data_IF_362191416846
#
_entry.id   IF_362191416846
#
_cell.length_a   1.000
_cell.length_b   1.000
_cell.length_c   1.000
_cell.angle_alpha   90.00
_cell.angle_beta   90.00
_cell.angle_gamma   90.00
#
_symmetry.space_group_name_H-M   'P 1'
#
loop_
_entity.id
_entity.type
_entity.pdbx_description
1 polymer ?
#
# COMPACT_ATOMS: atom_id res chain seq x y z
N UNK A 1 44.90 -40.10 14.41
CA UNK A 1 43.69 -38.90 15.13
C UNK A 1 44.02 -38.81 16.37
N UNK A 2 44.83 -37.30 15.76
CA UNK A 2 45.40 -36.40 16.70
C UNK A 2 44.45 -35.59 17.69
N UNK A 3 44.59 -35.27 19.51
CA UNK A 3 44.06 -34.57 20.37
C UNK A 3 43.64 -32.79 19.82
N UNK A 4 44.24 -32.94 18.48
CA UNK A 4 44.25 -31.17 18.00
C UNK A 4 42.56 -30.59 17.75
N UNK A 5 42.14 -31.56 16.92
CA UNK A 5 41.24 -31.42 16.24
C UNK A 5 39.61 -31.28 16.96
N UNK A 6 39.44 -31.45 18.35
CA UNK A 6 38.52 -30.81 19.26
C UNK A 6 38.32 -29.78 20.41
N UNK A 7 39.21 -28.53 19.79
CA UNK A 7 39.00 -27.74 20.68
C UNK A 7 38.74 -26.13 19.68
N UNK A 8 38.34 -26.68 18.07
CA UNK A 8 37.59 -25.69 17.26
C UNK A 8 36.17 -25.41 17.04
N UNK A 9 35.29 -25.78 18.02
CA UNK A 9 33.96 -25.68 18.87
C UNK A 9 33.57 -24.84 19.33
N UNK A 10 34.64 -23.79 20.06
CA UNK A 10 33.90 -22.90 21.20
C UNK A 10 32.88 -22.06 20.45
N UNK A 11 31.66 -21.78 20.19
CA UNK A 11 30.55 -21.33 19.97
C UNK A 11 30.62 -19.83 20.47
N UNK A 12 31.22 -18.82 19.50
CA UNK A 12 31.51 -17.84 19.51
C UNK A 12 30.47 -16.69 21.05
N UNK A 13 30.96 -16.05 21.90
CA UNK A 13 29.85 -15.70 22.84
C UNK A 13 28.88 -14.82 21.75
N UNK A 14 27.58 -15.24 22.12
CA UNK A 14 26.67 -14.19 21.22
C UNK A 14 26.58 -12.61 21.88
N UNK A 15 27.48 -11.86 21.69
CA UNK A 15 27.28 -10.83 21.72
C UNK A 15 25.65 -10.16 21.08
N UNK A 16 24.86 -10.00 21.92
CA UNK A 16 23.32 -9.88 22.31
C UNK A 16 23.45 -8.06 22.75
N UNK A 17 24.18 -7.49 21.53
CA UNK A 17 24.05 -6.25 21.98
C UNK A 17 22.65 -5.73 21.48
N UNK A 18 22.01 -5.18 22.64
CA UNK A 18 20.41 -4.09 22.02
C UNK A 18 20.62 -3.53 20.76
N UNK A 19 21.89 -3.51 19.90
CA UNK A 19 21.97 -2.70 19.01
C UNK A 19 21.04 -3.35 18.10
N UNK A 20 21.34 -5.13 17.53
CA UNK A 20 20.90 -6.30 16.83
C UNK A 20 19.61 -5.84 16.93
N UNK A 21 19.13 -6.11 18.05
CA UNK A 21 17.51 -5.74 17.86
C UNK A 21 16.78 -4.93 16.95
N UNK A 22 17.21 -3.85 17.08
CA UNK A 22 17.06 -2.65 15.84
C UNK A 22 17.85 -2.61 14.51
N UNK A 23 18.84 -3.60 14.26
CA UNK A 23 19.17 -3.75 13.23
C UNK A 23 18.02 -4.59 11.97
N UNK A 24 17.18 -3.40 11.41
CA UNK A 24 16.65 -3.64 10.11
C UNK A 24 17.06 -4.64 9.15
N UNK A 25 18.29 -4.73 8.71
CA UNK A 25 18.79 -5.73 8.11
C UNK A 25 18.61 -6.98 8.05
N UNK A 26 18.31 -7.23 9.20
CA UNK A 26 18.45 -8.91 10.21
C UNK A 26 17.53 -9.35 10.78
N UNK A 27 16.75 -7.90 11.35
CA UNK A 27 15.06 -8.52 12.36
C UNK A 27 14.55 -7.87 11.63
N UNK A 28 14.11 -7.54 11.02
CA UNK A 28 13.27 -6.30 10.58
C UNK A 28 12.23 -7.71 9.53
N UNK A 29 10.66 -7.71 10.53
CA UNK A 29 9.99 -9.04 9.99
C UNK A 29 9.30 -8.38 8.49
N UNK A 30 9.82 -9.10 7.46
CA UNK A 30 9.07 -8.76 6.19
C UNK A 30 7.87 -9.32 6.30
N UNK A 31 6.86 -7.84 5.96
CA UNK A 31 5.52 -7.72 5.98
C UNK A 31 5.36 -7.44 4.28
N UNK A 32 3.53 -8.57 4.26
CA UNK A 32 3.03 -8.10 3.04
C UNK A 32 1.66 -8.00 2.82
N UNK A 33 1.17 -6.89 2.86
CA UNK A 33 -0.22 -6.45 2.20
C UNK A 33 -1.36 -7.47 1.01
N UNK A 34 -2.05 -7.88 2.08
CA UNK A 34 -2.80 -9.23 1.22
C UNK A 34 -4.44 -8.65 1.58
N UNK A 35 -5.38 -8.57 0.17
CA UNK A 35 -6.60 -8.78 0.37
C UNK A 35 -7.01 -9.99 -0.48
N UNK A 36 -7.92 -10.44 0.25
CA UNK A 36 -8.66 -11.39 -0.02
C UNK A 36 -10.14 -10.85 -1.11
N UNK A 37 -10.10 -11.45 -2.22
CA UNK A 37 -11.30 -11.22 -3.18
C UNK A 37 -11.72 -12.72 -3.56
N UNK A 38 -12.85 -12.92 -4.06
CA UNK A 38 -14.03 -13.82 -4.84
C UNK A 38 -14.08 -12.99 -6.07
N UNK A 39 -13.25 -13.78 -7.04
CA UNK A 39 -14.38 -13.91 -8.09
C UNK A 39 -15.20 -15.00 -8.58
N UNK A 40 -16.27 -15.01 -8.84
CA UNK A 40 -17.56 -16.04 -8.83
C UNK A 40 -17.42 -17.13 -7.66
N UNK A 41 -16.03 -19.30 -8.20
CA UNK A 41 -16.05 -19.47 -7.36
C UNK A 41 -14.72 -19.61 -7.26
N UNK A 42 -13.53 -18.72 -7.35
CA UNK A 42 -12.25 -18.80 -7.45
C UNK A 42 -11.88 -18.07 -6.05
N UNK A 43 -11.06 -17.89 -4.95
CA UNK A 43 -10.35 -17.60 -3.92
C UNK A 43 -9.37 -16.84 -4.18
N UNK A 44 -9.33 -15.49 -4.24
CA UNK A 44 -8.28 -15.10 -4.91
C UNK A 44 -7.50 -13.78 -3.56
N UNK A 45 -6.34 -13.93 -4.17
CA UNK A 45 -5.84 -12.85 -3.34
C UNK A 45 -4.67 -12.01 -4.30
N UNK A 46 -4.36 -11.00 -3.56
CA UNK A 46 -4.10 -9.29 -4.40
C UNK A 46 -3.07 -9.00 -3.44
N UNK A 47 -1.71 -9.03 -3.72
CA UNK A 47 -0.72 -7.99 -3.37
C UNK A 47 0.10 -7.35 -4.16
N UNK A 48 0.73 -6.22 -3.67
CA UNK A 48 1.66 -5.28 -4.35
C UNK A 48 3.34 -6.37 -4.17
N UNK A 49 3.80 -6.76 -5.08
CA UNK A 49 5.16 -7.00 -5.84
C UNK A 49 6.12 -6.26 -5.46
N UNK A 50 7.48 -6.77 -5.79
CA UNK A 50 8.55 -6.21 -5.38
C UNK A 50 9.00 -5.31 -6.61
N UNK A 51 8.29 -5.50 -8.22
CA UNK A 51 7.99 -4.60 -9.02
C UNK A 51 7.17 -3.62 -9.11
N UNK A 52 6.68 -3.27 -7.69
CA UNK A 52 5.46 -2.60 -7.84
C UNK A 52 4.29 -2.85 -8.60
N UNK A 53 3.90 -4.32 -8.81
CA UNK A 53 2.76 -4.65 -9.37
C UNK A 53 2.07 -5.05 -8.39
N UNK A 54 0.41 -4.66 -8.77
CA UNK A 54 -0.65 -5.39 -8.25
C UNK A 54 -0.89 -6.56 -8.96
N UNK A 55 -0.81 -7.77 -8.17
CA UNK A 55 -0.70 -9.27 -8.61
C UNK A 55 -2.05 -9.96 -7.78
N UNK A 56 -2.61 -10.61 -8.53
CA UNK A 56 -3.62 -11.40 -7.96
C UNK A 56 -3.40 -12.93 -8.16
N UNK A 57 -3.46 -13.60 -7.58
CA UNK A 57 -3.09 -15.28 -7.29
C UNK A 57 -4.45 -15.76 -7.36
N UNK A 58 -5.39 -16.72 -8.81
CA UNK A 58 -6.07 -17.46 -7.92
C UNK A 58 -5.59 -18.55 -7.11
N UNK A 59 -5.91 -18.98 -6.00
CA UNK A 59 -5.51 -20.30 -5.33
C UNK A 59 -5.77 -21.75 -5.69
N UNK A 60 -7.29 -21.86 -6.60
CA UNK A 60 -7.90 -22.77 -6.92
C UNK A 60 -7.60 -23.10 -8.31
N UNK A 61 -6.82 -22.10 -8.68
CA UNK A 61 -6.50 -22.64 -10.80
C UNK A 61 -5.13 -22.55 -10.71
N UNK A 62 -4.37 -22.02 -9.47
CA UNK A 62 -2.79 -21.54 -9.49
C UNK A 62 -2.47 -21.50 -10.89
N UNK A 63 -3.00 -19.77 -10.64
CA UNK A 63 -3.38 -18.57 -12.02
C UNK A 63 -2.48 -17.38 -11.33
N UNK A 64 -1.49 -16.77 -12.02
CA UNK A 64 -1.38 -15.28 -11.49
C UNK A 64 -1.46 -14.40 -12.78
N UNK A 65 -1.83 -13.37 -12.54
CA UNK A 65 -1.57 -11.98 -13.26
C UNK A 65 -1.67 -10.68 -12.38
N UNK A 66 -0.79 -10.18 -13.59
CA UNK A 66 -0.95 -8.53 -12.97
C UNK A 66 -2.36 -7.95 -13.69
N UNK A 67 -2.40 -7.34 -12.69
CA UNK A 67 -3.84 -6.08 -12.73
C UNK A 67 -3.70 -4.96 -13.28
N UNK A 68 -2.42 -4.38 -12.22
CA UNK A 68 -2.22 -3.41 -12.67
C UNK A 68 -0.60 -2.71 -11.64
N UNK A 69 0.20 -1.39 -12.28
CA UNK A 69 1.47 -1.28 -11.74
C UNK A 69 1.28 0.00 -11.19
N UNK A 70 1.76 0.46 -9.95
CA UNK A 70 1.96 1.80 -8.85
C UNK A 70 2.07 3.01 -9.94
N UNK A 71 2.74 3.03 -10.99
CA UNK A 71 3.50 3.82 -12.22
C UNK A 71 2.08 4.32 -13.02
N UNK A 72 0.89 3.74 -13.08
CA UNK A 72 -0.17 4.54 -13.39
C UNK A 72 -1.18 4.83 -12.81
N UNK A 73 -0.95 5.25 -11.55
CA UNK A 73 -1.34 6.16 -10.60
C UNK A 73 -0.89 7.13 -10.60
N UNK A 74 -1.54 8.28 -11.18
CA UNK A 74 -0.83 9.62 -11.11
C UNK A 74 -1.90 10.25 -10.75
N UNK A 75 -1.27 11.68 -10.33
CA UNK A 75 -2.02 12.68 -9.93
C UNK A 75 -2.76 13.46 -11.21
N UNK A 76 -3.74 14.41 -11.00
CA UNK A 76 -3.99 15.48 -12.28
C UNK A 76 -3.11 16.08 -12.95
N UNK A 77 -1.99 15.87 -12.48
CA UNK A 77 -0.46 16.54 -12.93
C UNK A 77 0.72 15.76 -13.60
N UNK A 78 0.35 14.53 -13.62
CA UNK A 78 0.84 13.30 -14.11
C UNK A 78 1.82 12.61 -13.78
N UNK A 79 2.00 12.81 -12.17
CA UNK A 79 3.30 12.57 -11.44
C UNK A 79 2.58 10.76 -10.75
N UNK A 80 3.53 10.04 -10.24
CA UNK A 80 3.44 9.19 -9.84
C UNK A 80 2.61 9.26 -8.85
N UNK A 81 1.56 8.74 -7.93
CA UNK A 81 1.06 8.29 -6.85
C UNK A 81 2.18 7.72 -6.08
N UNK A 82 2.62 8.61 -4.62
CA UNK A 82 3.19 7.82 -3.93
C UNK A 82 2.43 7.51 -2.50
N UNK A 83 1.54 5.85 -2.35
CA UNK A 83 0.88 5.46 -1.42
C UNK A 83 1.42 4.56 -0.52
N UNK A 84 0.77 4.55 0.90
CA UNK A 84 1.10 3.24 1.31
C UNK A 84 -0.24 2.66 2.17
N UNK A 85 -1.25 2.67 1.55
CA UNK A 85 -2.66 1.98 1.54
C UNK A 85 -3.45 1.87 0.18
N UNK A 86 -3.84 0.77 -0.01
CA UNK A 86 -4.58 0.53 -1.53
C UNK A 86 -5.38 -0.82 -1.21
N UNK A 87 -6.64 -0.36 -1.37
CA UNK A 87 -7.69 -1.94 -1.91
C UNK A 87 -8.81 -1.77 -3.10
N UNK A 88 -8.72 -2.90 -3.71
CA UNK A 88 -9.38 -3.30 -5.11
C UNK A 88 -11.26 -3.31 -4.53
N UNK A 89 -11.56 -2.92 -5.77
CA UNK A 89 -13.27 -2.91 -5.01
C UNK A 89 -13.62 -4.52 -5.02
N UNK A 90 -14.83 -4.82 -5.33
CA UNK A 90 -14.97 -6.11 -5.18
C UNK A 90 -15.44 -6.55 -6.70
N UNK A 91 -15.53 -6.00 -7.40
CA UNK A 91 -15.32 -6.33 -9.06
C UNK A 91 -13.77 -6.20 -9.53
N UNK A 92 -12.95 -5.92 -8.88
CA UNK A 92 -11.54 -5.48 -9.04
C UNK A 92 -11.32 -4.55 -9.99
N UNK A 93 -12.17 -3.41 -10.43
CA UNK A 93 -12.33 -2.96 -11.62
C UNK A 93 -11.28 -1.67 -10.96
N UNK A 94 -11.64 -1.33 -9.35
CA UNK A 94 -11.35 0.35 -9.16
C UNK A 94 -9.94 -0.60 -8.03
N UNK A 95 -8.88 0.36 -7.80
CA UNK A 95 -8.14 0.78 -6.95
C UNK A 95 -8.26 2.15 -6.55
N UNK A 96 -8.30 1.79 -5.05
CA UNK A 96 -8.79 2.57 -4.11
C UNK A 96 -7.09 3.24 -3.48
N UNK A 97 -6.90 3.80 -3.60
CA UNK A 97 -5.35 4.57 -2.63
C UNK A 97 -5.24 5.58 -1.71
N UNK A 98 -4.89 5.21 -1.04
CA UNK A 98 -4.48 6.42 -0.17
C UNK A 98 -2.70 6.87 -0.10
N UNK A 99 -2.83 8.29 -0.83
CA UNK A 99 -1.41 8.50 -1.09
C UNK A 99 -1.32 9.73 -0.20
N UNK A 100 -0.23 10.50 -0.21
CA UNK A 100 0.02 11.51 1.24
C UNK A 100 0.15 12.88 -0.46
N UNK A 101 -0.38 13.96 -0.56
CA UNK A 101 -0.33 14.85 -1.25
C UNK A 101 0.96 15.97 -0.18
N UNK A 102 2.00 15.18 -0.27
CA UNK A 102 3.19 16.58 0.31
C UNK A 102 3.66 17.76 -1.06
N UNK A 103 3.55 16.86 -1.82
CA UNK A 103 3.80 17.39 -3.02
C UNK A 103 2.94 18.29 -4.44
N UNK A 104 2.29 18.65 -3.87
CA UNK A 104 1.44 19.86 -4.94
C UNK A 104 2.73 20.54 -5.56
N UNK A 105 2.75 20.56 -6.71
CA UNK A 105 3.66 21.62 -7.08
C UNK A 105 5.59 21.20 -7.14
N UNK A 106 5.61 20.28 -6.29
CA UNK A 106 7.35 20.09 -6.21
C UNK A 106 7.99 19.05 -7.13
N UNK A 107 8.78 19.08 -8.27
CA UNK A 107 8.85 19.12 -8.92
C UNK A 107 10.52 17.11 -7.89
N UNK A 108 9.88 16.42 -8.55
CA UNK A 108 10.19 14.78 -8.31
C UNK A 108 11.73 15.20 -9.03
N UNK A 109 12.97 15.41 -8.27
CA UNK A 109 14.18 15.37 -8.22
C UNK A 109 14.68 14.11 -7.73
N UNK A 110 15.53 12.97 -8.00
CA UNK A 110 15.56 11.85 -7.49
C UNK A 110 17.12 11.98 -6.54
N UNK A 111 17.51 13.24 -6.21
CA UNK A 111 18.35 13.89 -5.38
C UNK A 111 18.21 14.29 -4.28
N UNK A 112 16.65 14.53 -4.13
CA UNK A 112 16.26 14.85 -2.73
C UNK A 112 14.68 14.11 -2.39
N UNK A 113 15.74 12.90 -1.34
CA UNK A 113 14.24 12.19 -0.44
C UNK A 113 13.03 13.24 -0.09
N UNK A 114 11.94 12.92 -1.12
CA UNK A 114 10.37 13.32 -0.88
C UNK A 114 10.36 13.65 0.84
N UNK A 115 10.64 14.66 1.26
CA UNK A 115 9.78 15.25 2.68
C UNK A 115 8.37 14.43 3.13
N UNK A 116 8.46 13.43 2.94
CA UNK A 116 7.30 12.66 3.59
C UNK A 116 6.70 12.58 5.11
N UNK A 117 5.92 14.14 5.13
CA UNK A 117 5.64 14.14 6.47
C UNK A 117 4.37 15.13 6.27
N UNK A 118 3.52 14.64 5.76
CA UNK A 118 2.08 15.10 6.08
C UNK A 118 0.94 14.15 6.72
N UNK A 119 1.53 12.91 6.86
CA UNK A 119 0.74 12.01 7.56
C UNK A 119 0.77 12.73 9.04
N UNK A 120 -0.18 13.19 9.52
CA UNK A 120 -0.40 13.83 10.99
C UNK A 120 -0.84 12.83 11.64
N UNK A 121 0.12 12.02 12.13
CA UNK A 121 -0.67 10.89 12.90
C UNK A 121 -1.14 11.65 14.18
N UNK A 122 -2.34 11.18 14.14
CA UNK A 122 -3.15 12.15 16.05
C UNK A 122 -2.82 10.97 16.89
N UNK A 123 -3.60 9.27 16.19
CA UNK A 123 -3.69 8.69 17.44
C UNK A 123 -3.51 7.38 16.89
N UNK A 124 -2.89 6.12 17.94
CA UNK A 124 -2.27 5.03 16.94
C UNK A 124 -2.99 4.31 15.79
N UNK A 125 -4.09 4.73 15.35
CA UNK A 125 -4.54 4.16 13.96
C UNK A 125 -5.21 5.31 13.25
N UNK A 126 -5.57 6.72 13.96
CA UNK A 126 -5.98 7.79 12.61
C UNK A 126 -4.94 8.17 12.44
N UNK A 127 -5.04 8.30 10.63
CA UNK A 127 -4.17 8.93 9.20
C UNK A 127 -5.26 9.68 8.91
N UNK A 128 -5.44 10.89 8.31
CA UNK A 128 -5.62 11.24 7.49
C UNK A 128 -5.08 11.24 6.52
N UNK A 129 -5.55 11.53 4.99
CA UNK A 129 -4.66 11.03 3.77
C UNK A 129 -6.05 11.50 2.62
N UNK A 130 -5.50 11.76 1.32
CA UNK A 130 -5.63 12.40 0.51
C UNK A 130 -6.15 10.59 -0.50
N UNK A 131 -7.60 10.72 -0.95
CA UNK A 131 -7.80 9.58 -1.64
C UNK A 131 -7.57 9.56 -3.16
N UNK A 132 -7.43 8.21 -3.75
CA UNK A 132 -7.38 8.20 -4.68
C UNK A 132 -8.26 6.98 -5.78
N UNK A 133 -8.99 7.00 -6.94
CA UNK A 133 -9.70 6.02 -7.25
C UNK A 133 -9.24 5.84 -8.84
N UNK A 134 -8.23 4.88 -8.67
CA UNK A 134 -7.72 3.98 -10.12
C UNK A 134 -8.66 3.31 -10.85
N UNK A 135 -9.26 3.54 -12.01
CA UNK A 135 -10.36 2.77 -12.78
C UNK A 135 -9.51 2.08 -14.32
N UNK A 136 -9.17 0.74 -13.76
CA UNK A 136 -8.85 0.07 -14.73
C UNK A 136 -9.30 -0.31 -15.85
N UNK A 137 -10.00 0.31 -16.50
CA UNK A 137 -11.23 -0.18 -17.58
C UNK A 137 -10.62 0.94 -18.45
N UNK A 138 -10.46 2.88 -18.11
CA UNK A 138 -9.85 3.39 -18.57
C UNK A 138 -8.45 4.29 -18.45
N UNK A 139 -7.92 3.51 -17.63
CA UNK A 139 -6.46 3.52 -17.26
C UNK A 139 -6.47 5.28 -16.65
N UNK A 140 -7.36 5.81 -15.73
CA UNK A 140 -7.46 6.85 -15.06
C UNK A 140 -7.08 6.95 -13.95
N UNK A 141 -7.16 8.08 -13.02
CA UNK A 141 -7.09 8.40 -11.72
C UNK A 141 -7.89 9.60 -11.35
N UNK A 142 -8.92 9.33 -9.98
CA UNK A 142 -9.59 10.40 -10.14
C UNK A 142 -9.16 10.86 -8.50
N UNK A 143 -9.44 12.21 -7.57
CA UNK A 143 -9.13 12.49 -6.72
C UNK A 143 -10.66 11.60 -5.46
N UNK A 144 -11.12 10.91 -4.91
CA UNK A 144 -11.96 11.16 -4.17
C UNK A 144 -12.66 12.58 -3.56
N UNK A 145 -11.81 13.13 -3.28
CA UNK A 145 -12.43 14.64 -2.46
C UNK A 145 -10.96 15.78 -3.38
N UNK A 146 -11.49 16.56 -3.45
CA UNK A 146 -10.33 17.85 -3.31
C UNK A 146 -8.87 17.38 -2.66
N UNK A 147 -7.68 17.26 -3.44
CA UNK A 147 -6.62 16.84 -2.71
C UNK A 147 -6.02 18.28 -2.42
N UNK A 148 -5.65 18.09 -0.95
CA UNK A 148 -5.06 19.24 -0.33
C UNK A 148 -3.67 18.89 0.23
N UNK A 149 -2.85 19.85 0.41
CA UNK A 149 -1.63 19.59 1.39
C UNK A 149 -1.46 19.20 2.98
N UNK A 150 -3.31 19.81 3.58
CA UNK A 150 -3.88 18.81 4.75
C UNK A 150 -4.65 18.09 4.83
N UNK A 151 -4.75 16.76 4.62
CA UNK A 151 -5.83 16.25 4.04
C UNK A 151 -6.69 15.91 5.57
N UNK A 152 -7.73 16.32 4.88
CA UNK A 152 -9.10 15.39 5.93
C UNK A 152 -10.02 14.39 6.12
N UNK A 153 -9.59 13.83 5.03
CA UNK A 153 -10.29 12.90 4.79
C UNK A 153 -9.83 11.45 5.63
N UNK A 154 -10.32 11.42 6.42
CA UNK A 154 -10.29 10.18 7.94
C UNK A 154 -10.32 8.81 7.65
N UNK A 155 -11.27 8.30 6.77
CA UNK A 155 -11.25 6.55 6.24
C UNK A 155 -11.92 6.47 4.82
N UNK A 156 -11.68 5.85 3.75
CA UNK A 156 -12.52 5.38 2.36
C UNK A 156 -12.35 4.37 2.42
N UNK A 157 -13.68 3.34 2.39
CA UNK A 157 -13.52 1.82 2.33
C UNK A 157 -14.55 1.39 1.17
N UNK A 158 -14.22 0.28 0.38
CA UNK A 158 -15.28 -0.24 -0.43
C UNK A 158 -16.19 -0.87 0.17
N UNK A 159 -17.89 -0.41 -0.63
CA UNK A 159 -18.60 -1.97 0.39
C UNK A 159 -18.15 -3.64 -0.24
N UNK A 160 -18.88 -4.43 1.04
CA UNK A 160 -18.45 -5.62 0.73
C UNK A 160 -18.68 -6.08 -0.58
N UNK A 161 -19.58 -5.77 -1.29
CA UNK A 161 -20.36 -7.00 -2.49
C UNK A 161 -20.10 -5.90 -3.99
N UNK A 162 -20.28 -4.49 -3.94
CA UNK A 162 -20.55 -3.70 -4.82
C UNK A 162 -19.35 -2.63 -4.63
N UNK A 163 -19.34 -1.96 -5.53
CA UNK A 163 -18.06 -1.22 -6.27
C UNK A 163 -18.85 0.13 -5.72
N UNK A 164 -19.30 0.27 -4.62
CA UNK A 164 -19.76 1.51 -3.71
C UNK A 164 -18.90 2.02 -2.94
N UNK A 165 -18.55 3.26 -2.65
CA UNK A 165 -17.73 3.40 -1.44
C UNK A 165 -17.93 4.27 -0.39
N UNK A 166 -18.09 4.13 0.73
CA UNK A 166 -18.17 4.72 2.15
C UNK A 166 -16.72 5.67 2.97
N UNK A 167 -16.79 6.79 3.18
CA UNK A 167 -15.66 7.66 3.14
C UNK A 167 -16.12 8.79 4.18
N UNK A 168 -15.03 9.09 5.36
CA UNK A 168 -15.42 10.20 6.29
C UNK A 168 -14.38 11.54 5.86
N UNK A 169 -15.09 12.36 5.58
CA UNK A 169 -14.91 13.79 5.36
C UNK A 169 -14.84 14.65 6.09
N UNK A 170 -14.21 15.79 6.75
CA UNK A 170 -14.75 16.59 7.40
C UNK A 170 -15.39 16.27 8.79
N UNK A 171 -15.32 15.10 9.24
CA UNK A 171 -16.02 14.55 10.32
C UNK A 171 -18.06 13.85 9.83
N UNK A 172 -18.20 14.25 8.85
CA UNK A 172 -18.85 14.03 7.92
C UNK A 172 -19.15 12.79 7.11
N UNK A 173 -20.15 11.82 6.94
CA UNK A 173 -20.01 10.56 6.63
C UNK A 173 -21.11 10.68 5.31
N UNK A 174 -19.87 10.32 4.15
CA UNK A 174 -20.86 10.21 2.84
C UNK A 174 -20.70 8.65 2.43
N UNK A 175 -21.68 8.62 1.24
CA UNK A 175 -21.21 7.01 0.72
C UNK A 175 -22.31 7.27 -0.89
N UNK A 176 -21.66 6.43 -1.77
CA UNK A 176 -22.12 6.20 -3.32
C UNK A 176 -21.61 5.53 -4.57
N UNK A 177 -22.60 4.51 -4.95
CA UNK A 177 -21.98 3.87 -6.18
C UNK A 177 -20.82 5.04 -7.23
N UNK A 178 -19.79 4.34 -7.89
CA UNK A 178 -19.06 4.88 -8.33
C UNK A 178 -19.47 4.13 -10.26
N UNK A 179 -20.01 5.02 -10.72
CA UNK A 179 -19.44 5.88 -11.30
C UNK A 179 -20.09 7.08 -11.72
N UNK A 180 -18.99 8.41 -11.01
CA UNK A 180 -19.98 9.58 -11.00
C UNK A 180 -19.93 10.35 -12.29
#
# INVERSE_FOLDING_TARGET
MTVEELEEMSPEPGNSNVGSVFDESRWAPKHRDIQWSTQGSSQVYIYLDQNESFVATDVTKNETRVLAYSYWLKDSSGNPLLFKDWRFSPSMRFVLVKANVANVGVPVDFTHPPLFTNRLKRWHRSKFGNYYIYDLAINSTFPLTEPTAAPSTITAVWAPTEDSIAFVHNNDLYYGSYPL
#
